data_IF_279997021851
#
_entry.id   IF_279997021851
#
_cell.length_a   1.000
_cell.length_b   1.000
_cell.length_c   1.000
_cell.angle_alpha   90.00
_cell.angle_beta   90.00
_cell.angle_gamma   90.00
#
_symmetry.space_group_name_H-M   'P 1'
#
loop_
_entity.id
_entity.type
_entity.pdbx_description
1 polymer ?
#
# COMPACT_ATOMS: atom_id res chain seq x y z
N UNK A 1 1.84 38.37 -20.41
CA UNK A 1 3.07 36.90 -20.59
C UNK A 1 2.28 35.92 -20.07
N UNK A 2 1.84 34.96 -20.35
CA UNK A 2 1.21 34.05 -19.87
C UNK A 2 1.61 32.39 -20.16
N UNK A 3 2.21 32.28 -19.15
CA UNK A 3 3.08 30.86 -18.82
C UNK A 3 2.28 29.65 -18.77
N UNK A 4 1.96 29.43 -19.91
CA UNK A 4 1.16 28.13 -20.18
C UNK A 4 1.40 26.72 -19.20
N UNK A 5 1.03 26.23 -18.25
CA UNK A 5 1.42 25.13 -17.69
C UNK A 5 1.01 24.14 -17.93
N UNK A 6 1.75 23.56 -19.20
CA UNK A 6 2.06 22.33 -19.50
C UNK A 6 2.20 20.83 -18.49
N UNK A 7 1.25 20.97 -17.61
CA UNK A 7 1.61 19.52 -16.44
C UNK A 7 1.22 18.21 -17.35
N UNK A 8 1.85 17.93 -18.00
CA UNK A 8 1.94 16.38 -18.51
C UNK A 8 2.20 15.36 -17.08
N UNK A 9 1.38 15.48 -15.87
CA UNK A 9 1.42 14.38 -15.03
C UNK A 9 1.80 13.08 -15.81
N UNK A 10 2.74 11.76 -15.70
CA UNK A 10 2.70 10.83 -15.94
C UNK A 10 1.30 9.93 -15.24
N UNK A 11 0.58 9.45 -16.04
CA UNK A 11 -0.35 8.49 -15.55
C UNK A 11 0.36 7.19 -15.30
N UNK A 12 0.92 6.96 -14.18
CA UNK A 12 1.74 5.48 -13.56
C UNK A 12 0.81 4.25 -13.94
N UNK A 13 0.21 3.57 -15.35
CA UNK A 13 -0.84 2.66 -14.91
C UNK A 13 -0.15 1.28 -14.59
N UNK A 14 -0.25 1.11 -13.44
CA UNK A 14 -0.05 -0.38 -12.58
C UNK A 14 -0.71 -1.82 -12.91
N UNK A 15 -0.77 -2.77 -12.96
CA UNK A 15 -1.49 -3.51 -13.35
C UNK A 15 -2.11 -4.24 -11.76
N UNK A 16 -1.53 -3.45 -11.17
CA UNK A 16 -2.03 -3.85 -9.64
C UNK A 16 -2.94 -2.71 -9.41
N UNK A 17 -3.99 -2.42 -8.65
CA UNK A 17 -4.75 -1.56 -7.73
C UNK A 17 -3.47 -0.80 -6.92
N UNK A 18 -3.80 0.45 -6.73
CA UNK A 18 -3.00 1.36 -5.79
C UNK A 18 -3.14 1.18 -4.32
N UNK A 19 -4.46 0.48 -4.33
CA UNK A 19 -5.08 0.40 -2.77
C UNK A 19 -5.67 -1.43 -2.96
N UNK A 20 -5.82 -1.91 -1.93
CA UNK A 20 -6.68 -3.36 -2.10
C UNK A 20 -6.97 -3.91 -0.96
N UNK A 21 -8.10 -4.25 -1.05
CA UNK A 21 -9.02 -5.03 0.49
C UNK A 21 -7.51 -6.19 0.56
N UNK A 22 -8.26 -6.52 1.97
CA UNK A 22 -7.25 -7.47 2.37
C UNK A 22 -7.39 -8.96 1.99
N UNK A 23 -8.39 -9.34 1.35
CA UNK A 23 -8.66 -10.57 0.55
C UNK A 23 -8.09 -10.61 -0.98
N UNK A 24 -8.43 -9.38 -1.50
CA UNK A 24 -7.78 -8.92 -2.76
C UNK A 24 -6.27 -9.25 -2.57
N UNK A 25 -5.69 -8.65 -1.98
CA UNK A 25 -4.15 -8.54 -1.51
C UNK A 25 -3.92 -10.25 -1.27
N UNK A 26 -4.20 -11.26 -0.53
CA UNK A 26 -4.17 -12.33 0.25
C UNK A 26 -4.35 -13.15 -0.81
N UNK A 27 -5.39 -13.20 -2.19
CA UNK A 27 -5.40 -13.57 -3.08
C UNK A 27 -4.29 -13.27 -4.35
N UNK A 28 -3.79 -12.57 -4.19
CA UNK A 28 -2.85 -11.52 -5.18
C UNK A 28 -1.75 -12.63 -5.17
N UNK A 29 -1.18 -12.46 -3.72
CA UNK A 29 -0.14 -12.99 -2.76
C UNK A 29 0.25 -14.40 -3.11
N UNK A 30 -0.68 -15.05 -2.46
CA UNK A 30 -1.56 -16.63 -2.33
C UNK A 30 -1.23 -16.72 -0.78
N UNK A 31 -1.85 -15.93 -0.20
CA UNK A 31 -2.10 -16.15 1.50
C UNK A 31 -3.54 -16.13 1.31
N UNK A 32 -3.72 -16.78 2.74
CA UNK A 32 -4.85 -16.57 3.86
C UNK A 32 -5.27 -15.00 3.88
N UNK A 33 -6.70 -14.68 4.08
CA UNK A 33 -7.05 -13.34 4.26
C UNK A 33 -6.73 -13.22 6.02
N UNK A 34 -6.80 -14.43 6.82
CA UNK A 34 -6.46 -13.64 8.26
C UNK A 34 -4.78 -14.06 8.61
N UNK A 35 -3.88 -14.24 7.38
CA UNK A 35 -2.36 -14.04 7.59
C UNK A 35 -2.16 -12.52 7.21
N UNK A 36 -3.09 -11.94 6.38
CA UNK A 36 -3.06 -10.68 6.01
C UNK A 36 -3.85 -9.31 6.82
N UNK A 37 -4.83 -10.12 7.25
CA UNK A 37 -5.27 -9.33 8.75
C UNK A 37 -4.71 -9.36 9.57
N UNK A 38 -3.56 -10.70 10.18
CA UNK A 38 -2.83 -10.56 11.04
C UNK A 38 -1.25 -9.34 10.63
N UNK A 39 -1.08 -9.36 9.84
CA UNK A 39 0.17 -8.21 9.07
C UNK A 39 -0.72 -6.73 9.72
N UNK A 40 -1.84 -6.62 9.44
CA UNK A 40 -2.67 -5.11 9.32
C UNK A 40 -2.58 -4.80 10.74
N UNK A 41 -3.18 -5.96 11.59
CA UNK A 41 -3.12 -5.26 12.69
C UNK A 41 -1.53 -5.08 13.62
N UNK A 42 -1.14 -5.63 13.31
CA UNK A 42 0.78 -6.02 13.75
C UNK A 42 1.30 -4.77 12.83
N UNK A 43 0.69 -4.37 11.51
CA UNK A 43 1.60 -3.10 11.01
C UNK A 43 2.52 -3.16 10.44
N UNK A 44 2.77 -4.84 10.13
CA UNK A 44 3.84 -5.64 9.46
C UNK A 44 3.62 -4.80 7.63
N UNK A 45 2.14 -4.41 7.52
CA UNK A 45 2.17 -4.16 5.70
C UNK A 45 1.46 -2.61 6.12
N UNK A 46 2.00 -1.79 5.07
CA UNK A 46 1.09 -0.42 4.93
C UNK A 46 -0.24 -0.24 4.77
N UNK A 47 -0.55 0.60 5.26
CA UNK A 47 -2.57 0.49 5.06
C UNK A 47 -2.73 1.82 4.77
N UNK A 48 -3.79 2.48 4.43
CA UNK A 48 -4.77 3.36 4.24
C UNK A 48 -6.10 3.06 5.26
N UNK A 49 -6.59 4.20 5.59
CA UNK A 49 -7.88 3.87 6.19
C UNK A 49 -8.98 4.66 5.44
N UNK A 50 -9.86 4.05 4.62
CA UNK A 50 -10.90 4.23 4.25
C UNK A 50 -12.33 3.89 4.80
N UNK A 51 -12.93 5.09 5.30
CA UNK A 51 -14.21 4.81 5.97
C UNK A 51 -13.73 3.87 7.42
N UNK A 52 -14.67 3.09 7.48
CA UNK A 52 -13.93 1.94 8.66
C UNK A 52 -13.47 0.47 7.96
N UNK A 53 -12.77 0.63 7.22
CA UNK A 53 -11.96 -0.47 6.82
C UNK A 53 -10.65 0.46 6.56
N UNK A 54 -9.64 -0.81 6.70
CA UNK A 54 -8.26 -0.82 6.36
C UNK A 54 -7.80 -1.73 5.07
N UNK A 55 -7.34 -0.82 3.96
CA UNK A 55 -6.62 -1.47 3.04
C UNK A 55 -4.96 -1.21 2.95
N UNK A 56 -4.79 -2.47 2.12
CA UNK A 56 -3.51 -2.40 1.92
C UNK A 56 -3.20 -0.99 0.80
N UNK A 57 -1.67 -0.58 1.25
CA UNK A 57 -1.03 0.35 -0.19
C UNK A 57 -0.02 -0.26 -0.77
N UNK A 58 -0.80 -0.86 -2.03
CA UNK A 58 0.50 -1.56 -2.61
C UNK A 58 1.55 -0.44 -3.42
N UNK A 59 1.54 0.40 -3.85
CA UNK A 59 2.22 1.63 -3.97
C UNK A 59 3.47 1.86 -2.50
N UNK A 60 2.81 2.12 -1.95
CA UNK A 60 4.06 2.24 -0.66
C UNK A 60 4.58 0.67 -0.13
N UNK A 61 3.66 -0.71 -0.67
CA UNK A 61 4.79 -1.56 -0.46
C UNK A 61 5.36 -1.32 -1.73
N UNK A 62 5.24 -1.23 -2.58
CA UNK A 62 6.11 -1.57 -3.93
C UNK A 62 7.61 -0.62 -3.71
N UNK A 63 7.73 0.58 -3.30
CA UNK A 63 8.36 1.43 -3.33
C UNK A 63 9.44 0.97 -1.83
N UNK A 64 8.87 0.38 -0.62
CA UNK A 64 9.95 -0.43 0.38
C UNK A 64 10.35 -1.52 -0.08
N UNK A 65 9.64 -2.30 -1.49
CA UNK A 65 10.18 -3.55 -1.83
C UNK A 65 11.67 -3.25 -2.88
N UNK A 66 11.48 -1.61 -3.27
CA UNK A 66 12.55 -1.31 -4.33
C UNK A 66 13.58 -0.39 -3.48
N UNK A 67 13.03 0.01 -2.28
CA UNK A 67 14.12 0.47 -1.84
C UNK A 67 15.46 -1.16 -0.79
N UNK A 68 15.10 -2.06 -0.98
CA UNK A 68 15.57 -2.94 -0.40
C UNK A 68 15.27 -3.55 0.58
N UNK A 69 14.18 -3.10 1.58
CA UNK A 69 13.50 -3.20 2.39
C UNK A 69 13.18 -4.95 2.06
N UNK A 70 13.70 -6.26 3.41
CA UNK A 70 13.03 -7.46 3.04
C UNK A 70 12.71 -7.91 4.20
N UNK A 71 12.68 -7.54 4.99
CA UNK A 71 12.34 -7.80 6.59
C UNK A 71 11.39 -6.41 7.02
N UNK A 72 9.62 -7.11 7.27
CA UNK A 72 8.60 -6.29 7.84
C UNK A 72 8.52 -7.10 9.58
N UNK A 73 8.58 -6.22 9.94
CA UNK A 73 8.46 -6.32 11.45
C UNK A 73 7.12 -5.95 12.06
N UNK A 74 6.73 -6.05 13.09
CA UNK A 74 5.08 -5.33 13.71
C UNK A 74 5.52 -3.78 14.06
N UNK A 75 4.76 -3.05 14.16
CA UNK A 75 5.15 -1.05 13.83
C UNK A 75 5.94 -0.65 13.23
N UNK A 76 5.97 -1.78 11.89
CA UNK A 76 7.15 -1.28 10.94
C UNK A 76 6.32 -0.03 10.21
N UNK A 77 5.17 0.58 10.15
CA UNK A 77 4.82 0.97 9.43
C UNK A 77 3.41 1.97 10.52
N UNK A 78 4.42 2.40 11.51
CA UNK A 78 3.28 3.17 12.57
C UNK A 78 3.37 4.64 12.57
N UNK A 79 4.04 4.67 11.01
CA UNK A 79 4.44 6.38 11.37
C UNK A 79 3.35 7.04 10.67
N UNK A 80 1.69 7.96 11.04
CA UNK A 80 1.32 8.98 10.55
C UNK A 80 -0.19 8.53 9.85
N UNK A 81 -0.88 7.67 10.86
CA UNK A 81 -2.28 8.13 10.99
C UNK A 81 -3.51 8.75 12.13
N UNK A 82 -2.62 9.99 11.78
CA UNK A 82 -3.31 11.14 12.69
C UNK A 82 -4.28 12.03 11.45
#
# INVERSE_FOLDING_TARGET
>A
MSEELNHTVPVNLSVVSPISSQEQFANFIGVTTDTVRGWVEKEIVPTVKVGKRRFVNNIKLSDELKSGTTIFSSGHFLEGDD
#
